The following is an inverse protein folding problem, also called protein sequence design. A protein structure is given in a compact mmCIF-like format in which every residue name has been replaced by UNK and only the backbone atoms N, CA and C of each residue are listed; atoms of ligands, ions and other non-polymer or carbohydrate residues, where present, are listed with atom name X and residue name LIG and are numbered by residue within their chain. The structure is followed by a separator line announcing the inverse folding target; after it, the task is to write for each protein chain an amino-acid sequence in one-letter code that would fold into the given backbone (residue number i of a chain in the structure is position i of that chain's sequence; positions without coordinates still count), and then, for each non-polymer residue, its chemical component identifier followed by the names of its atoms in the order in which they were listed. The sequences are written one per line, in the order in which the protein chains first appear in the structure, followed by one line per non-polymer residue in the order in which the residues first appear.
data_IF_492439892760
#
_entry.id   IF_492439892760
#
_cell.length_a   1.000
_cell.length_b   1.000
_cell.length_c   1.000
_cell.angle_alpha   90.00
_cell.angle_beta   90.00
_cell.angle_gamma   90.00
#
_symmetry.space_group_name_H-M   'P 1'
#
loop_
_entity.id
_entity.type
_entity.pdbx_description
1 polymer ?
#
# COMPACT_ATOMS: atom_id res chain seq x y z
N UNK A 1 25.02 -26.66 -122.83
CA UNK A 1 25.25 -25.56 -121.79
C UNK A 1 26.82 -26.08 -121.45
N UNK A 2 27.78 -24.70 -121.35
CA UNK A 2 29.12 -24.44 -121.26
C UNK A 2 29.64 -24.59 -119.61
N UNK A 3 31.00 -25.45 -120.28
CA UNK A 3 31.23 -25.62 -118.61
C UNK A 3 31.18 -24.13 -117.64
N UNK A 4 31.99 -22.93 -118.49
CA UNK A 4 32.12 -21.59 -117.74
C UNK A 4 30.69 -21.49 -116.69
N UNK A 5 29.34 -21.25 -117.29
CA UNK A 5 28.08 -21.10 -116.97
C UNK A 5 27.80 -22.33 -115.44
N UNK A 6 28.22 -23.16 -115.36
CA UNK A 6 27.57 -23.34 -114.26
C UNK A 6 28.99 -23.20 -112.91
N UNK A 7 30.62 -23.11 -113.13
CA UNK A 7 31.29 -22.39 -112.59
C UNK A 7 30.81 -21.32 -112.02
N UNK A 8 30.05 -20.38 -113.06
CA UNK A 8 29.95 -18.76 -112.60
C UNK A 8 28.91 -19.20 -111.48
N UNK A 9 27.97 -19.74 -111.35
CA UNK A 9 26.09 -19.92 -110.77
C UNK A 9 27.02 -20.24 -109.58
N UNK A 10 27.53 -21.29 -109.71
CA UNK A 10 28.53 -22.24 -108.52
C UNK A 10 29.41 -21.35 -107.23
N UNK A 11 30.16 -20.42 -107.98
CA UNK A 11 30.74 -19.41 -107.66
C UNK A 11 29.63 -18.29 -107.07
N UNK A 12 28.76 -17.68 -107.59
CA UNK A 12 27.71 -16.98 -106.97
C UNK A 12 26.93 -17.47 -106.18
N UNK A 13 26.73 -18.70 -105.98
CA UNK A 13 25.94 -19.18 -105.17
C UNK A 13 26.19 -19.44 -103.73
N UNK A 14 27.87 -20.00 -103.94
CA UNK A 14 29.22 -20.50 -102.57
C UNK A 14 28.95 -19.48 -102.09
N UNK A 15 29.21 -17.62 -102.81
CA UNK A 15 29.36 -16.49 -102.40
C UNK A 15 28.75 -16.09 -101.53
N UNK A 16 27.29 -16.31 -102.51
CA UNK A 16 25.85 -15.39 -100.98
C UNK A 16 25.80 -16.59 -99.93
N UNK A 17 25.79 -17.61 -99.77
CA UNK A 17 25.65 -18.59 -98.72
C UNK A 17 26.86 -18.43 -98.08
N UNK A 18 27.63 -17.73 -98.30
CA UNK A 18 29.23 -17.34 -97.21
C UNK A 18 28.73 -15.77 -97.32
N UNK A 19 27.98 -15.05 -97.53
CA UNK A 19 27.71 -13.83 -97.05
C UNK A 19 26.83 -13.67 -95.70
N UNK A 20 25.83 -14.74 -96.54
CA UNK A 20 24.56 -15.32 -95.46
C UNK A 20 25.34 -15.58 -94.12
N UNK A 21 26.03 -16.69 -94.40
CA UNK A 21 26.81 -17.14 -92.79
C UNK A 21 27.38 -16.15 -92.02
N UNK A 22 28.06 -15.21 -92.56
CA UNK A 22 28.94 -13.94 -92.29
C UNK A 22 27.77 -13.35 -91.43
N UNK A 23 26.92 -13.00 -92.08
CA UNK A 23 25.87 -11.96 -91.14
C UNK A 23 25.31 -12.80 -90.14
N UNK A 24 24.98 -13.83 -90.06
CA UNK A 24 24.81 -14.63 -89.12
C UNK A 24 25.74 -14.50 -87.74
N UNK A 25 26.63 -14.82 -88.49
CA UNK A 25 27.77 -15.05 -87.59
C UNK A 25 28.26 -13.76 -86.77
N UNK A 26 28.04 -12.56 -87.16
CA UNK A 26 27.93 -10.73 -87.08
C UNK A 26 26.67 -10.96 -86.14
N UNK A 27 25.46 -11.01 -86.41
CA UNK A 27 24.38 -11.19 -84.91
C UNK A 27 24.67 -12.02 -84.27
N UNK A 28 24.77 -13.26 -83.90
CA UNK A 28 25.22 -13.87 -82.85
C UNK A 28 26.57 -13.47 -82.23
N UNK A 29 27.25 -13.32 -82.52
CA UNK A 29 28.44 -11.99 -81.84
C UNK A 29 27.47 -10.94 -81.14
N UNK A 30 27.03 -9.89 -81.83
CA UNK A 30 26.16 -9.17 -81.25
C UNK A 30 25.30 -9.70 -80.09
N UNK A 31 24.60 -10.25 -80.44
CA UNK A 31 23.38 -11.17 -79.11
C UNK A 31 24.65 -11.90 -78.45
N UNK A 32 25.80 -12.24 -78.22
CA UNK A 32 26.76 -12.90 -77.42
C UNK A 32 27.17 -11.55 -76.38
N UNK A 33 27.68 -10.58 -76.86
CA UNK A 33 28.09 -9.14 -76.40
C UNK A 33 26.63 -8.90 -74.96
N UNK A 34 25.57 -8.83 -75.43
CA UNK A 34 24.42 -8.15 -75.13
C UNK A 34 24.41 -9.28 -73.83
N UNK A 35 24.37 -10.68 -74.37
CA UNK A 35 24.49 -11.30 -73.40
C UNK A 35 25.59 -11.10 -71.80
N UNK A 36 26.36 -11.00 -72.18
CA UNK A 36 27.62 -11.08 -71.25
C UNK A 36 27.63 -9.89 -70.16
N UNK A 37 26.73 -8.67 -71.25
CA UNK A 37 26.54 -7.42 -70.36
C UNK A 37 25.37 -7.65 -69.19
N UNK A 38 24.52 -8.29 -69.45
CA UNK A 38 23.07 -8.54 -68.56
C UNK A 38 23.43 -10.15 -67.67
N UNK A 39 24.95 -10.82 -68.27
CA UNK A 39 25.44 -11.56 -67.15
C UNK A 39 26.05 -11.02 -65.75
N UNK A 40 26.93 -9.52 -66.54
CA UNK A 40 27.97 -9.13 -65.26
C UNK A 40 26.72 -8.11 -64.26
N UNK A 41 25.79 -7.56 -65.10
CA UNK A 41 25.22 -6.69 -64.08
C UNK A 41 24.33 -7.66 -63.29
N UNK A 42 23.65 -9.13 -63.84
CA UNK A 42 23.09 -9.73 -62.69
C UNK A 42 23.94 -10.63 -61.50
N UNK A 43 24.90 -10.41 -61.79
CA UNK A 43 26.27 -10.84 -61.44
C UNK A 43 26.36 -9.73 -60.06
N UNK A 44 26.50 -8.45 -60.30
CA UNK A 44 26.80 -7.78 -59.77
C UNK A 44 25.60 -7.41 -58.49
N UNK A 45 24.12 -7.43 -59.12
CA UNK A 45 23.29 -7.39 -58.16
C UNK A 45 23.40 -8.32 -57.16
N UNK A 46 23.56 -9.59 -58.21
CA UNK A 46 23.31 -11.01 -56.59
C UNK A 46 24.22 -10.65 -55.76
N UNK A 47 25.65 -10.26 -55.86
CA UNK A 47 26.85 -9.57 -54.75
C UNK A 47 26.01 -8.44 -53.75
N UNK A 48 25.35 -7.69 -54.09
CA UNK A 48 25.22 -6.51 -53.58
C UNK A 48 23.90 -7.34 -53.34
N UNK A 49 22.95 -8.05 -53.24
CA UNK A 49 21.92 -9.19 -52.59
C UNK A 49 23.06 -9.80 -51.12
N UNK A 50 23.88 -10.46 -51.63
CA UNK A 50 24.56 -11.28 -50.53
C UNK A 50 25.47 -10.34 -49.57
N UNK A 51 25.51 -9.28 -49.85
CA UNK A 51 26.09 -8.21 -48.88
C UNK A 51 25.07 -7.52 -47.79
N UNK A 52 23.66 -7.70 -48.57
CA UNK A 52 22.85 -7.25 -47.91
C UNK A 52 22.15 -8.24 -47.33
N UNK A 53 22.36 -9.25 -47.50
CA UNK A 53 22.02 -11.21 -46.52
C UNK A 53 22.83 -10.99 -45.46
N UNK A 54 23.85 -11.11 -45.89
CA UNK A 54 24.99 -11.03 -44.60
C UNK A 54 25.06 -9.60 -43.40
N UNK A 55 24.43 -8.39 -44.16
CA UNK A 55 24.21 -7.58 -43.06
C UNK A 55 22.67 -7.59 -42.27
N UNK A 56 22.00 -8.58 -42.89
CA UNK A 56 20.49 -8.35 -41.74
C UNK A 56 20.75 -9.73 -41.39
N UNK A 57 21.94 -10.76 -41.18
CA UNK A 57 22.07 -11.95 -40.49
C UNK A 57 22.96 -11.26 -39.64
N UNK A 58 23.49 -10.84 -39.84
CA UNK A 58 24.80 -9.88 -38.24
C UNK A 58 23.36 -9.20 -37.41
N UNK A 59 22.63 -8.79 -38.17
CA UNK A 59 21.61 -7.53 -37.27
C UNK A 59 20.78 -8.42 -36.38
N UNK A 60 20.50 -9.80 -36.90
CA UNK A 60 19.44 -10.49 -36.71
C UNK A 60 20.48 -11.61 -35.76
N UNK A 61 21.36 -11.75 -35.81
CA UNK A 61 22.00 -11.98 -34.24
C UNK A 61 22.59 -11.24 -33.12
N UNK A 62 22.92 -9.62 -33.27
CA UNK A 62 23.07 -8.98 -32.53
C UNK A 62 21.76 -8.42 -32.04
N UNK A 63 20.36 -8.75 -32.36
CA UNK A 63 19.22 -8.10 -31.85
C UNK A 63 18.45 -9.88 -31.12
N UNK A 64 18.57 -10.64 -31.67
CA UNK A 64 19.02 -12.05 -30.71
C UNK A 64 19.77 -11.87 -29.11
N UNK A 65 21.12 -11.42 -29.14
CA UNK A 65 21.74 -11.42 -28.38
C UNK A 65 21.28 -10.63 -27.34
N UNK A 66 20.73 -9.49 -27.43
CA UNK A 66 20.02 -8.26 -26.83
C UNK A 66 18.77 -9.38 -26.16
N UNK A 67 18.21 -10.04 -26.95
CA UNK A 67 16.69 -9.89 -26.67
C UNK A 67 16.94 -11.26 -25.83
N UNK A 68 18.12 -11.88 -25.06
CA UNK A 68 18.57 -12.85 -24.36
C UNK A 68 19.51 -12.19 -22.90
N UNK A 69 19.71 -11.22 -23.26
CA UNK A 69 20.07 -10.21 -22.38
C UNK A 69 18.88 -9.91 -21.79
N UNK A 70 17.84 -8.87 -22.50
CA UNK A 70 16.89 -8.06 -21.70
C UNK A 70 16.01 -9.56 -20.98
N UNK A 71 15.91 -10.43 -21.58
CA UNK A 71 15.31 -11.69 -20.99
C UNK A 71 15.44 -12.02 -19.53
N UNK A 72 17.57 -12.05 -19.82
CA UNK A 72 17.47 -12.29 -18.36
C UNK A 72 17.43 -11.61 -17.22
N UNK A 73 17.46 -10.27 -17.86
CA UNK A 73 17.25 -9.05 -17.01
C UNK A 73 16.27 -8.70 -16.39
N UNK A 74 15.26 -9.41 -16.87
CA UNK A 74 13.61 -9.18 -16.41
C UNK A 74 13.45 -10.58 -15.62
N UNK A 75 14.40 -11.48 -16.06
CA UNK A 75 13.83 -12.99 -14.52
C UNK A 75 14.70 -12.03 -13.75
N UNK A 76 15.41 -11.69 -13.31
CA UNK A 76 16.15 -11.52 -12.14
C UNK A 76 15.18 -10.45 -11.96
N UNK A 77 14.90 -9.14 -12.06
CA UNK A 77 14.36 -8.61 -11.50
C UNK A 77 13.14 -9.03 -11.39
N UNK A 78 12.53 -9.48 -11.90
CA UNK A 78 11.32 -10.39 -11.19
C UNK A 78 11.83 -11.22 -9.93
N UNK A 79 12.72 -11.73 -9.98
CA UNK A 79 12.77 -12.63 -8.74
C UNK A 79 12.92 -11.89 -7.14
N UNK A 80 13.21 -10.25 -7.61
CA UNK A 80 14.02 -9.33 -7.02
C UNK A 80 13.08 -8.79 -6.48
N UNK A 81 11.98 -8.46 -7.08
CA UNK A 81 10.60 -8.22 -6.79
C UNK A 81 9.59 -8.99 -6.28
N UNK A 82 9.71 -10.58 -6.40
CA UNK A 82 9.12 -11.29 -5.64
C UNK A 82 9.77 -11.17 -4.18
N UNK A 83 10.92 -10.97 -4.23
CA UNK A 83 11.54 -11.01 -2.54
C UNK A 83 11.76 -10.40 -2.00
N UNK A 84 11.09 -8.93 -2.45
CA UNK A 84 10.81 -7.66 -2.10
C UNK A 84 9.53 -8.15 -1.07
N UNK A 85 8.36 -8.34 -2.50
CA UNK A 85 7.20 -8.73 -1.76
C UNK A 85 7.07 -9.27 -0.85
N UNK A 86 7.15 -10.43 -0.74
CA UNK A 86 7.28 -11.35 0.50
C UNK A 86 8.44 -10.82 1.63
N UNK A 87 9.34 -10.26 1.64
CA UNK A 87 9.90 -9.18 2.78
C UNK A 87 8.95 -8.34 3.27
N UNK A 88 7.81 -7.30 2.46
CA UNK A 88 7.14 -6.51 3.05
C UNK A 88 6.04 -7.54 3.52
N UNK A 89 5.59 -8.49 2.88
CA UNK A 89 4.08 -9.18 3.25
C UNK A 89 4.64 -9.78 4.84
N UNK A 90 6.07 -9.95 5.33
CA UNK A 90 6.28 -10.46 6.52
C UNK A 90 6.50 -9.43 7.66
N UNK A 91 7.07 -8.46 7.11
CA UNK A 91 6.73 -7.12 8.13
C UNK A 91 5.44 -6.29 8.30
N UNK A 92 4.60 -6.29 7.38
CA UNK A 92 2.85 -6.45 7.89
C UNK A 92 2.50 -7.11 8.50
N UNK A 93 3.10 -8.60 8.61
CA UNK A 93 2.55 -9.61 9.43
C UNK A 93 3.44 -9.49 10.97
N UNK A 94 4.34 -8.91 10.98
CA UNK A 94 5.06 -8.43 12.56
C UNK A 94 4.55 -7.10 12.90
N UNK A 95 3.48 -6.13 11.88
CA UNK A 95 2.97 -5.51 12.69
C UNK A 95 1.57 -5.67 13.33
N UNK A 96 0.84 -6.35 12.06
CA UNK A 96 -0.55 -6.93 12.64
C UNK A 96 -0.52 -7.85 13.87
N UNK A 97 0.50 -8.13 14.06
CA UNK A 97 0.94 -9.29 15.32
C UNK A 97 1.28 -8.12 16.28
N UNK A 98 2.46 -7.14 16.19
CA UNK A 98 2.19 -6.68 17.43
C UNK A 98 1.45 -5.84 17.77
N UNK A 99 0.47 -5.16 16.80
CA UNK A 99 -1.08 -4.50 16.93
C UNK A 99 -2.09 -5.49 17.93
N UNK A 100 -2.28 -6.47 17.40
CA UNK A 100 -2.91 -7.21 18.28
C UNK A 100 -2.54 -7.83 19.47
N UNK A 101 -1.13 -8.00 19.71
CA UNK A 101 -0.44 -8.06 21.08
C UNK A 101 -0.97 -7.23 21.59
N UNK A 102 -0.70 -5.57 21.26
CA UNK A 102 -0.67 -4.39 22.41
C UNK A 102 -2.49 -4.47 22.28
N UNK A 103 -3.24 -4.65 21.38
CA UNK A 103 -5.01 -4.97 21.50
C UNK A 103 -4.98 -5.26 22.53
N UNK A 104 -4.04 -6.82 22.49
CA UNK A 104 -4.93 -8.04 23.85
C UNK A 104 -4.19 -7.47 25.00
N UNK A 105 -3.02 -6.63 25.12
CA UNK A 105 -2.68 -6.62 26.34
C UNK A 105 -3.54 -5.05 26.88
N UNK A 106 -3.93 -4.07 26.11
CA UNK A 106 -4.56 -3.18 26.85
C UNK A 106 -5.75 -3.21 26.83
N UNK A 107 -6.66 -4.46 26.26
CA UNK A 107 -7.91 -4.78 26.48
C UNK A 107 -8.54 -5.17 27.58
N UNK A 108 -9.38 -3.99 28.39
CA UNK A 108 -9.19 -4.57 29.49
C UNK A 108 -8.35 -3.42 30.97
N UNK A 109 -7.76 -2.71 30.48
CA UNK A 109 -6.54 -2.10 31.23
C UNK A 109 -7.04 -0.87 31.47
N UNK A 110 -7.53 0.17 30.49
CA UNK A 110 -7.95 1.49 30.32
C UNK A 110 -9.33 1.28 30.92
N UNK A 111 -10.29 -0.25 30.45
CA UNK A 111 -11.46 0.09 31.47
C UNK A 111 -11.90 -0.49 32.68
N UNK A 112 -10.61 -1.23 32.92
CA UNK A 112 -10.90 -1.58 34.63
C UNK A 112 -10.07 -0.38 35.27
N UNK A 113 -9.34 0.17 34.82
CA UNK A 113 -8.87 1.62 35.19
C UNK A 113 -9.42 2.42 35.59
N UNK A 114 -10.79 3.20 34.44
CA UNK A 114 -11.73 3.54 34.68
C UNK A 114 -12.74 3.61 35.52
N UNK A 115 -12.69 1.89 36.02
CA UNK A 115 -14.01 1.65 36.65
C UNK A 115 -13.41 1.88 38.53
N UNK A 116 -12.10 1.65 38.65
CA UNK A 116 -11.53 1.56 40.26
C UNK A 116 -11.52 3.21 40.47
N UNK A 117 -11.61 4.19 39.41
CA UNK A 117 -11.20 5.79 39.65
C UNK A 117 -12.77 6.01 39.87
N UNK A 118 -13.95 5.78 39.28
CA UNK A 118 -15.38 5.62 39.04
C UNK A 118 -15.62 5.26 40.83
N UNK A 119 -15.20 4.22 40.90
CA UNK A 119 -15.77 3.74 42.23
C UNK A 119 -15.04 4.64 43.45
N UNK A 120 -13.42 4.90 43.35
CA UNK A 120 -12.94 5.86 44.15
C UNK A 120 -14.11 7.15 44.52
N UNK A 121 -14.46 7.42 43.42
CA UNK A 121 -15.03 8.88 43.19
C UNK A 121 -15.80 8.75 44.26
N UNK A 122 -17.13 7.68 43.99
CA UNK A 122 -18.54 7.37 44.22
C UNK A 122 -17.70 7.17 45.79
N UNK A 123 -17.22 6.35 46.69
CA UNK A 123 -16.67 6.57 47.79
C UNK A 123 -16.22 8.00 48.44
N UNK A 124 -16.02 9.09 48.14
CA UNK A 124 -15.34 9.68 48.39
C UNK A 124 -16.93 10.93 48.58
N UNK A 125 -17.30 10.76 47.14
CA UNK A 125 -18.89 11.86 47.14
C UNK A 125 -19.62 11.37 48.60
N UNK A 126 -19.70 9.85 48.85
CA UNK A 126 -20.40 9.61 50.32
C UNK A 126 -19.81 9.86 51.30
N UNK A 127 -18.32 9.91 51.36
CA UNK A 127 -17.90 10.32 52.56
C UNK A 127 -17.67 11.76 53.09
N UNK A 128 -18.19 12.44 51.58
CA UNK A 128 -17.94 13.94 51.97
C UNK A 128 -19.95 14.26 52.44
N UNK A 129 -20.64 13.34 51.46
CA UNK A 129 -22.05 13.64 52.09
C UNK A 129 -22.05 13.45 53.44
N UNK A 130 -21.26 12.35 54.12
CA UNK A 130 -21.90 12.06 55.56
C UNK A 130 -20.57 13.06 56.39
N UNK A 131 -19.91 13.57 55.84
CA UNK A 131 -19.05 14.31 56.83
C UNK A 131 -19.75 16.18 56.55
N UNK A 132 -20.59 16.30 55.69
CA UNK A 132 -21.67 17.62 55.47
C UNK A 132 -22.80 17.87 56.02
N UNK A 133 -22.96 16.16 56.70
CA UNK A 133 -24.34 16.11 57.28
C UNK A 133 -23.53 16.13 59.19
N UNK A 134 -22.91 15.25 59.18
CA UNK A 134 -22.24 15.93 60.35
C UNK A 134 -21.42 17.12 61.04
N UNK A 135 -20.87 17.86 59.79
CA UNK A 135 -20.93 19.32 60.01
C UNK A 135 -22.20 20.27 60.26
N UNK A 136 -23.31 19.86 59.80
CA UNK A 136 -23.95 20.48 59.80
C UNK A 136 -25.10 20.50 61.08
N UNK A 137 -25.32 18.69 61.36
CA UNK A 137 -25.60 18.45 62.43
C UNK A 137 -24.85 19.34 64.00
N UNK A 138 -23.46 19.48 64.00
CA UNK A 138 -22.80 19.72 65.03
C UNK A 138 -22.21 21.04 64.99
N UNK A 139 -22.91 22.13 63.77
CA UNK A 139 -22.95 23.21 63.79
C UNK A 139 -20.90 23.41 63.68
N UNK A 140 -20.20 22.56 63.13
CA UNK A 140 -18.74 23.09 63.04
C UNK A 140 -18.48 23.39 61.67
N UNK A 141 -17.55 24.45 62.07
CA UNK A 141 -16.90 25.64 60.64
C UNK A 141 -16.17 24.61 59.81
N UNK A 142 -15.63 25.70 59.42
CA UNK A 142 -14.68 25.29 58.55
C UNK A 142 -13.23 24.92 59.57
N UNK A 143 -12.71 25.96 60.08
CA UNK A 143 -11.41 25.88 61.52
C UNK A 143 -11.69 24.47 62.27
N UNK A 144 -12.63 24.45 62.66
CA UNK A 144 -12.79 23.45 63.40
C UNK A 144 -12.57 21.99 62.78
N UNK A 145 -13.65 21.51 61.31
CA UNK A 145 -12.95 20.48 60.84
C UNK A 145 -11.46 20.20 60.32
N UNK A 146 -10.62 21.55 59.72
CA UNK A 146 -9.57 20.95 59.89
C UNK A 146 -9.03 20.75 60.72
N UNK A 147 -8.85 21.81 61.93
CA UNK A 147 -8.07 21.06 63.06
C UNK A 147 -8.27 19.56 63.46
N UNK A 148 -9.53 19.13 63.59
CA UNK A 148 -10.47 17.93 63.93
C UNK A 148 -9.65 16.94 62.62
N UNK A 149 -9.64 17.01 61.49
CA UNK A 149 -9.06 16.43 60.56
C UNK A 149 -7.16 16.42 61.00
N UNK A 150 -7.04 16.96 61.51
CA UNK A 150 -5.45 16.60 61.92
C UNK A 150 -4.86 16.18 63.02
N UNK A 151 -6.18 15.44 64.08
CA UNK A 151 -6.53 15.03 64.80
C UNK A 151 -6.28 15.68 65.91
N UNK A 152 -6.21 17.09 65.63
CA UNK A 152 -6.27 17.97 67.00
C UNK A 152 -7.90 18.31 67.50
N UNK A 153 -8.01 17.91 68.84
CA UNK A 153 -9.17 18.55 69.09
C UNK A 153 -9.07 19.68 69.61
N UNK A 154 -10.60 19.98 70.35
CA UNK A 154 -10.89 21.72 70.51
C UNK A 154 -9.86 21.59 72.49
N UNK A 155 -10.08 20.76 73.02
CA UNK A 155 -9.68 20.89 74.19
C UNK A 155 -7.85 20.53 74.09
N UNK A 156 -7.30 20.01 73.46
CA UNK A 156 -5.83 20.07 73.16
C UNK A 156 -5.32 21.42 72.98
N UNK A 157 -6.15 22.13 71.88
CA UNK A 157 -5.59 23.30 71.61
C UNK A 157 -5.32 24.27 72.79
N UNK A 158 -4.15 24.84 72.74
CA UNK A 158 -4.08 26.26 74.25
C UNK A 158 -4.52 27.36 73.64
N UNK A 159 -5.67 27.45 74.01
CA UNK A 159 -6.62 28.78 73.63
C UNK A 159 -6.19 29.67 73.97
N UNK A 160 -4.99 30.08 75.75
CA UNK A 160 -4.48 30.84 76.21
C UNK A 160 -3.31 31.74 75.19
N UNK A 161 -2.51 30.93 74.95
CA UNK A 161 -1.43 30.76 73.87
C UNK A 161 -1.34 31.73 72.74
N UNK A 162 -2.83 31.81 71.83
CA UNK A 162 -3.77 32.29 70.96
C UNK A 162 -4.35 33.48 71.27
N UNK A 163 -4.49 33.82 72.44
CA UNK A 163 -6.06 35.06 72.93
C UNK A 163 -6.58 34.42 72.98
N UNK A 164 -7.76 33.74 72.56
CA UNK A 164 -8.62 33.17 72.62
C UNK A 164 -9.77 32.19 73.67
N UNK A 165 -10.80 32.43 73.61
CA UNK A 165 -11.70 31.79 74.97
C UNK A 165 -12.12 30.15 73.25
N UNK A 166 -12.13 29.07 74.45
CA UNK A 166 -12.68 27.79 73.95
C UNK A 166 -14.21 27.97 73.26
N UNK A 167 -14.12 27.25 72.54
CA UNK A 167 -16.12 27.02 72.25
C UNK A 167 -16.98 25.87 72.53
N UNK A 168 -17.84 25.97 72.89
CA UNK A 168 -18.63 25.04 73.99
C UNK A 168 -18.69 24.37 72.89
N UNK A 169 -18.71 23.30 72.97
CA UNK A 169 -18.86 21.64 71.99
C UNK A 169 -19.65 20.60 72.80
N UNK A 170 -21.28 20.81 72.45
CA UNK A 170 -21.92 19.81 73.78
C UNK A 170 -21.47 18.24 73.34
N UNK A 171 -20.30 17.42 73.85
CA UNK A 171 -20.58 16.00 73.59
C UNK A 171 -21.16 15.33 74.18
N UNK A 172 -22.18 15.16 72.93
CA UNK A 172 -23.55 14.01 73.31
C UNK A 172 -22.51 12.86 73.67
N UNK A 173 -23.18 12.04 75.23
CA UNK A 173 -22.56 10.92 75.04
C UNK A 173 -23.78 9.58 74.25
N UNK A 174 -23.75 8.46 74.51
CA UNK A 174 -24.15 7.84 73.53
C UNK A 174 -25.67 7.52 74.13
N UNK A 175 -26.70 7.43 73.62
CA UNK A 175 -28.29 6.95 74.39
C UNK A 175 -28.84 5.57 73.45
N UNK A 176 -28.43 4.93 74.07
CA UNK A 176 -28.91 3.83 73.40
C UNK A 176 -30.36 4.03 73.17
N UNK A 177 -31.13 3.64 72.11
CA UNK A 177 -32.86 3.98 71.63
C UNK A 177 -32.84 3.32 70.21
N UNK A 178 -32.88 1.91 69.85
CA UNK A 178 -34.07 1.55 68.98
C UNK A 178 -34.94 2.39 68.46
N UNK A 179 -35.36 2.57 67.29
CA UNK A 179 -36.30 3.38 66.70
C UNK A 179 -36.74 3.05 64.89
N UNK A 180 -36.86 1.81 65.15
CA UNK A 180 -37.42 1.64 63.27
C UNK A 180 -38.55 2.76 62.62
N UNK A 181 -37.80 2.79 61.74
CA UNK A 181 -38.76 3.21 60.42
C UNK A 181 -38.22 3.35 59.17
N UNK A 182 -37.93 2.64 57.79
CA UNK A 182 -38.45 2.73 56.30
C UNK A 182 -39.38 3.35 56.60
N UNK A 183 -39.96 4.09 55.08
CA UNK A 183 -39.40 4.04 53.91
C UNK A 183 -39.54 5.25 52.71
N UNK A 184 -38.98 5.40 52.11
CA UNK A 184 -39.66 5.79 51.00
C UNK A 184 -38.65 5.78 49.52
N UNK A 185 -38.99 5.13 48.36
CA UNK A 185 -38.37 4.97 47.20
C UNK A 185 -39.66 6.15 46.62
N UNK A 186 -38.98 6.64 45.16
CA UNK A 186 -39.95 6.76 44.32
C UNK A 186 -38.64 6.65 43.13
N UNK A 187 -39.50 5.84 41.85
CA UNK A 187 -38.81 5.29 40.44
C UNK A 187 -38.37 6.29 39.84
N UNK A 188 -37.04 6.03 39.17
CA UNK A 188 -36.83 6.95 37.78
C UNK A 188 -36.75 6.11 36.41
N UNK A 189 -37.28 5.62 36.00
CA UNK A 189 -37.75 5.28 34.51
C UNK A 189 -37.04 6.27 33.75
N UNK A 190 -35.96 6.37 33.23
CA UNK A 190 -35.85 6.27 31.91
C UNK A 190 -34.26 5.41 31.01
N UNK A 191 -34.37 4.31 30.57
CA UNK A 191 -33.39 3.91 29.43
C UNK A 191 -33.75 5.21 28.29
N UNK A 192 -32.55 5.75 27.99
CA UNK A 192 -32.19 6.29 26.76
C UNK A 192 -30.80 5.54 26.03
N UNK A 193 -31.16 4.39 25.15
CA UNK A 193 -30.26 4.14 24.13
C UNK A 193 -29.99 5.17 23.38
N UNK A 194 -28.89 5.78 22.49
CA UNK A 194 -28.73 6.56 21.86
C UNK A 194 -28.63 5.30 20.56
N UNK A 195 -29.39 5.56 19.37
CA UNK A 195 -29.65 5.12 18.42
C UNK A 195 -29.23 5.40 17.48
N UNK A 196 -27.87 4.88 17.20
CA UNK A 196 -26.55 5.73 15.81
C UNK A 196 -27.52 5.55 14.55
N UNK A 197 -27.58 6.78 13.09
CA UNK A 197 -28.16 6.42 11.94
C UNK A 197 -27.34 5.82 11.08
N UNK A 198 -27.83 4.50 10.67
CA UNK A 198 -27.23 3.61 9.35
C UNK A 198 -27.15 4.91 8.35
N UNK A 199 -25.53 5.16 7.83
CA UNK A 199 -25.08 5.46 6.66
C UNK A 199 -25.33 4.44 5.60
N UNK A 200 -26.03 4.99 4.86
CA UNK A 200 -26.26 4.26 3.76
C UNK A 200 -25.38 4.10 2.34
N UNK A 201 -24.80 2.79 2.10
CA UNK A 201 -23.28 2.56 1.00
C UNK A 201 -23.81 3.57 -0.56
N UNK A 202 -22.70 4.03 -0.75
CA UNK A 202 -22.84 4.79 -2.22
C UNK A 202 -23.28 4.02 -3.04
N UNK A 203 -24.20 5.16 -4.50
CA UNK A 203 -24.37 3.84 -5.56
C UNK A 203 -22.88 3.93 -6.47
N UNK A 204 -22.50 2.59 -6.89
CA UNK A 204 -21.65 2.78 -8.50
C UNK A 204 -22.15 3.07 -9.47
N UNK A 205 -21.81 4.16 -10.46
CA UNK A 205 -22.24 4.10 -11.72
C UNK A 205 -21.42 2.97 -12.98
N UNK A 206 -22.51 2.15 -13.57
CA UNK A 206 -22.12 1.32 -14.56
C UNK A 206 -20.75 2.25 -15.43
N UNK A 207 -20.17 0.57 -16.12
CA UNK A 207 -18.94 1.21 -16.75
C UNK A 207 -19.66 0.51 -18.08
N UNK A 208 -19.45 1.45 -19.44
CA UNK A 208 -19.63 1.36 -20.62
C UNK A 208 -18.55 0.46 -21.25
#
# INVERSE_FOLDING_TARGET
MDLRVKSDVFCVQTSTELHQAQDRSDELRAERLKLLERLTEAKATLESHREVTASFERRLVDTNAEATTARRQLTTDRERLKASLIAHTAQLDRLRRQLADQDRGQSGVIPARIQALQDENNSLRRANSVLRRHSAMHELDVDTLVLASAGISADEIDWTLLGLNPPDVIVGSPQSGDESSSPDEPPTEVSSTPVVPRSSPPVSPSSA
#
